data_IF_215099554687
#
_entry.id   IF_215099554687
#
_cell.length_a   1.000
_cell.length_b   1.000
_cell.length_c   1.000
_cell.angle_alpha   90.00
_cell.angle_beta   90.00
_cell.angle_gamma   90.00
#
_symmetry.space_group_name_H-M   'P 1'
#
loop_
_entity.id
_entity.type
_entity.pdbx_description
1 polymer ?
#
# COMPACT_ATOMS: atom_id res chain seq x y z
N UNK A 1 -19.53 -6.81 0.75
CA UNK A 1 -18.28 -5.86 0.93
C UNK A 1 -17.03 -6.30 1.56
N UNK A 2 -16.08 -6.73 1.29
CA UNK A 2 -14.77 -6.85 2.46
C UNK A 2 -14.23 -6.52 3.70
N UNK A 3 -14.45 -4.68 3.46
CA UNK A 3 -14.44 -4.07 4.17
C UNK A 3 -15.60 -3.18 4.27
N UNK A 4 -15.92 -2.34 5.33
CA UNK A 4 -16.42 -1.08 5.26
C UNK A 4 -15.83 -0.18 6.39
N UNK A 5 -15.98 1.34 6.13
CA UNK A 5 -15.70 2.14 6.87
C UNK A 5 -16.29 3.60 6.43
N UNK A 6 -16.44 4.43 7.48
CA UNK A 6 -17.16 5.64 7.48
C UNK A 6 -16.04 6.94 7.40
N UNK A 7 -16.08 7.61 6.26
CA UNK A 7 -14.71 8.34 5.79
C UNK A 7 -14.74 9.73 6.14
N UNK A 8 -16.36 10.16 6.20
CA UNK A 8 -17.14 11.71 6.87
C UNK A 8 -18.23 11.52 7.07
N UNK A 9 -18.66 12.28 7.99
CA UNK A 9 -20.11 12.07 8.54
C UNK A 9 -20.51 13.43 9.12
N UNK A 10 -21.32 14.27 8.53
CA UNK A 10 -22.06 15.93 8.35
C UNK A 10 -23.66 16.06 8.70
N UNK A 11 -23.99 16.77 8.47
CA UNK A 11 -25.22 16.71 8.93
C UNK A 11 -26.00 16.51 7.34
N UNK A 12 -25.02 16.76 6.35
CA UNK A 12 -25.61 16.92 5.30
C UNK A 12 -25.83 14.98 4.60
N UNK A 13 -25.13 14.52 5.54
CA UNK A 13 -24.95 12.88 4.51
C UNK A 13 -23.78 12.05 5.54
N UNK A 14 -23.36 11.17 5.36
CA UNK A 14 -22.53 9.86 5.74
C UNK A 14 -22.05 9.25 4.24
N UNK A 15 -20.44 9.61 4.11
CA UNK A 15 -19.61 9.17 3.41
C UNK A 15 -19.11 7.23 3.65
N UNK A 16 -19.08 6.77 3.08
CA UNK A 16 -18.64 5.24 3.21
C UNK A 16 -17.55 5.07 2.43
N UNK A 17 -16.66 4.77 2.61
CA UNK A 17 -15.89 3.43 1.62
C UNK A 17 -15.95 2.02 2.00
N UNK A 18 -16.18 1.37 0.71
CA UNK A 18 -16.04 -0.43 1.14
C UNK A 18 -15.46 -1.34 -0.02
N UNK A 19 -14.35 -2.27 0.30
CA UNK A 19 -13.55 -2.76 -0.35
C UNK A 19 -14.69 -4.12 -0.94
N UNK A 20 -14.45 -4.25 -2.10
CA UNK A 20 -14.80 -5.53 -3.16
C UNK A 20 -14.12 -6.25 -3.99
N UNK A 21 -14.00 -7.53 -3.62
CA UNK A 21 -13.31 -8.44 -4.19
C UNK A 21 -12.90 -8.71 -5.51
N UNK A 22 -13.66 -7.50 -6.39
CA UNK A 22 -13.54 -7.27 -7.91
C UNK A 22 -14.38 -6.13 -8.88
N UNK A 23 -13.72 -5.85 -9.62
CA UNK A 23 -14.26 -4.70 -10.20
C UNK A 23 -15.53 -4.91 -11.13
N UNK A 24 -16.12 -6.58 -11.13
CA UNK A 24 -17.12 -6.90 -11.65
C UNK A 24 -18.12 -6.54 -10.49
N UNK A 25 -18.18 -7.40 -9.48
CA UNK A 25 -18.70 -6.76 -8.09
C UNK A 25 -18.84 -5.22 -7.84
N UNK A 26 -18.22 -4.48 -7.83
CA UNK A 26 -18.38 -3.07 -7.63
C UNK A 26 -18.80 -2.75 -8.72
N UNK A 27 -19.31 -3.02 -9.95
CA UNK A 27 -19.69 -2.32 -10.77
C UNK A 27 -21.09 -2.68 -10.47
N UNK A 28 -21.95 -3.76 -10.18
CA UNK A 28 -23.04 -4.28 -10.09
C UNK A 28 -23.48 -3.77 -8.22
N UNK A 29 -22.55 -3.36 -7.48
CA UNK A 29 -22.89 -2.73 -6.24
C UNK A 29 -23.64 -1.42 -6.57
N UNK A 30 -22.48 -0.93 -7.27
CA UNK A 30 -22.90 1.09 -7.38
C UNK A 30 -23.82 0.66 -8.27
N UNK A 31 -24.32 0.41 -9.26
CA UNK A 31 -25.90 0.33 -9.88
C UNK A 31 -26.63 0.03 -9.06
N UNK A 32 -26.71 -1.01 -7.95
CA UNK A 32 -28.28 -1.52 -7.18
C UNK A 32 -28.07 -0.26 -5.86
N UNK A 33 -26.86 0.61 -5.51
CA UNK A 33 -26.90 1.77 -4.34
C UNK A 33 -27.58 2.60 -4.91
N UNK A 34 -27.09 2.87 -6.22
CA UNK A 34 -27.56 3.97 -7.07
C UNK A 34 -29.38 4.61 -6.87
N UNK A 35 -29.82 3.31 -7.37
CA UNK A 35 -31.60 2.89 -7.23
C UNK A 35 -32.02 2.60 -5.84
N UNK A 36 -31.20 2.63 -4.76
CA UNK A 36 -31.89 2.35 -3.01
C UNK A 36 -31.71 3.99 -2.65
N UNK A 37 -33.32 4.05 -2.08
CA UNK A 37 -33.41 4.83 -1.53
C UNK A 37 -33.87 4.62 0.14
N UNK A 38 -32.75 4.88 1.35
CA UNK A 38 -33.00 5.01 2.65
C UNK A 38 -33.69 5.66 3.46
N UNK A 39 -34.62 5.27 4.27
CA UNK A 39 -35.04 5.97 5.84
C UNK A 39 -34.47 5.71 6.56
N UNK A 40 -33.57 6.92 6.96
CA UNK A 40 -33.19 7.36 8.51
C UNK A 40 -33.37 7.89 9.62
N UNK A 41 -33.18 6.74 10.41
CA UNK A 41 -34.43 7.88 11.68
C UNK A 41 -33.79 8.66 11.85
N UNK A 42 -33.92 9.98 12.61
CA UNK A 42 -34.09 11.27 12.52
C UNK A 42 -33.94 12.02 11.32
N UNK A 43 -33.94 11.82 9.99
CA UNK A 43 -33.88 12.51 8.96
C UNK A 43 -35.47 12.43 8.26
N UNK A 44 -36.06 13.84 7.80
CA UNK A 44 -38.06 13.88 7.71
C UNK A 44 -37.97 13.12 6.39
N UNK A 45 -37.06 13.05 5.56
CA UNK A 45 -37.39 12.79 4.27
C UNK A 45 -36.44 11.36 3.70
N UNK A 46 -36.95 10.49 3.05
CA UNK A 46 -36.15 9.37 2.89
C UNK A 46 -34.96 9.77 1.75
N UNK A 47 -33.38 9.35 2.09
CA UNK A 47 -32.64 10.04 1.37
C UNK A 47 -32.16 8.78 0.64
N UNK A 48 -31.33 9.69 -0.38
CA UNK A 48 -31.07 8.58 -1.80
C UNK A 48 -29.76 8.23 -1.52
N UNK A 49 -28.98 7.32 -2.37
CA UNK A 49 -27.81 6.63 -2.02
C UNK A 49 -27.02 7.34 -3.05
N UNK A 50 -25.93 7.93 -3.39
CA UNK A 50 -25.02 8.23 -4.21
C UNK A 50 -23.96 6.82 -4.01
N UNK A 51 -23.40 5.89 -5.13
CA UNK A 51 -22.42 5.45 -5.28
C UNK A 51 -21.32 5.64 -6.53
N UNK A 52 -20.21 5.58 -6.03
CA UNK A 52 -19.43 5.79 -7.48
C UNK A 52 -18.20 4.90 -6.99
N UNK A 53 -17.33 4.61 -7.90
CA UNK A 53 -15.88 3.92 -7.70
C UNK A 53 -14.82 5.16 -7.16
N UNK A 54 -14.38 4.81 -5.75
CA UNK A 54 -13.28 5.22 -5.18
C UNK A 54 -12.02 5.56 -6.08
N UNK A 55 -11.48 6.96 -5.78
CA UNK A 55 -10.38 7.42 -6.57
C UNK A 55 -8.82 6.39 -5.52
N UNK A 56 -8.42 6.12 -5.72
CA UNK A 56 -6.88 5.46 -5.57
C UNK A 56 -6.63 6.52 -4.95
N UNK A 57 -6.29 6.81 -3.33
CA UNK A 57 -5.89 7.49 -2.58
C UNK A 57 -4.37 7.45 -2.64
N UNK A 58 -3.84 7.07 -3.47
CA UNK A 58 -2.09 6.86 -4.13
C UNK A 58 -2.31 7.15 -5.35
N UNK A 59 -0.96 7.71 -6.01
CA UNK A 59 -0.67 8.91 -6.90
C UNK A 59 -0.95 7.26 -8.12
N UNK A 60 -1.43 7.37 -9.25
CA UNK A 60 -0.96 7.06 -10.73
C UNK A 60 0.61 6.97 -11.07
N UNK A 61 0.74 6.18 -12.25
CA UNK A 61 1.85 6.23 -12.51
C UNK A 61 1.58 7.65 -13.44
N UNK A 62 0.46 7.95 -14.21
CA UNK A 62 0.56 8.98 -14.68
C UNK A 62 0.79 10.78 -13.88
N UNK A 63 0.50 10.57 -12.38
CA UNK A 63 0.51 11.57 -11.45
C UNK A 63 2.02 11.74 -11.11
N UNK A 64 2.87 10.50 -10.73
CA UNK A 64 4.31 10.38 -10.87
C UNK A 64 4.89 10.95 -11.96
N UNK A 65 4.59 10.51 -13.11
CA UNK A 65 5.40 11.07 -14.43
C UNK A 65 5.17 12.41 -14.34
N UNK A 66 4.02 13.22 -13.90
CA UNK A 66 3.78 14.70 -14.32
C UNK A 66 4.49 15.42 -12.85
N UNK A 67 4.63 14.47 -11.87
CA UNK A 67 5.54 14.72 -10.69
C UNK A 67 6.84 15.33 -11.28
N UNK A 68 7.43 13.92 -11.80
CA UNK A 68 8.92 14.15 -12.09
C UNK A 68 9.41 15.28 -13.09
N UNK A 69 8.25 15.22 -13.83
CA UNK A 69 8.44 16.16 -15.26
C UNK A 69 8.01 17.77 -14.68
N UNK A 70 7.60 17.92 -13.83
CA UNK A 70 7.13 19.33 -13.37
C UNK A 70 8.17 20.04 -12.79
N UNK A 71 8.86 18.94 -11.87
CA UNK A 71 10.09 19.12 -10.66
C UNK A 71 11.65 18.61 -11.61
N UNK A 72 11.56 18.82 -12.64
CA UNK A 72 12.27 18.51 -13.77
C UNK A 72 13.54 17.36 -13.10
N UNK A 73 12.89 16.31 -12.80
CA UNK A 73 13.61 14.90 -11.83
C UNK A 73 14.10 13.80 -12.87
N UNK A 74 15.26 13.43 -13.15
CA UNK A 74 15.76 12.98 -14.00
C UNK A 74 15.84 11.36 -13.90
N UNK A 75 15.23 10.50 -14.17
CA UNK A 75 15.78 8.85 -14.13
C UNK A 75 17.27 8.17 -14.02
N UNK A 76 18.33 9.48 -15.31
CA UNK A 76 19.40 8.91 -15.16
C UNK A 76 20.37 9.65 -13.60
N UNK A 77 19.64 10.39 -12.94
CA UNK A 77 20.74 10.75 -11.71
C UNK A 77 20.29 10.22 -10.23
N UNK A 78 20.87 9.29 -10.00
CA UNK A 78 20.81 8.69 -8.81
C UNK A 78 20.21 9.88 -7.77
N UNK A 79 19.18 9.65 -6.95
CA UNK A 79 18.35 10.07 -5.88
C UNK A 79 17.67 11.68 -6.47
N UNK A 80 17.55 11.53 -7.86
CA UNK A 80 16.39 12.79 -8.43
C UNK A 80 15.34 11.92 -8.17
N UNK A 81 15.03 10.59 -8.82
CA UNK A 81 13.76 10.08 -8.79
C UNK A 81 13.90 8.72 -7.56
N UNK A 82 12.36 8.57 -6.75
CA UNK A 82 12.69 7.06 -5.45
C UNK A 82 12.91 5.86 -6.61
N UNK A 83 14.32 5.27 -6.52
CA UNK A 83 14.00 3.83 -7.60
C UNK A 83 14.73 2.73 -6.42
N UNK A 84 14.59 3.32 -5.13
CA UNK A 84 14.95 2.33 -4.16
C UNK A 84 14.06 2.71 -2.66
N UNK A 85 13.61 1.66 -2.49
CA UNK A 85 12.36 0.73 -1.57
C UNK A 85 13.19 0.52 -0.19
N UNK A 86 12.83 0.98 1.10
CA UNK A 86 13.37 0.62 2.31
C UNK A 86 12.41 -0.64 3.21
N UNK A 87 12.47 -1.89 3.03
CA UNK A 87 11.05 -2.06 3.87
C UNK A 87 11.68 -2.64 4.95
N UNK A 88 11.30 -2.23 6.64
CA UNK A 88 11.31 -2.69 7.35
C UNK A 88 10.25 -3.48 8.33
N UNK A 89 10.02 -3.89 9.46
CA UNK A 89 9.26 -5.08 9.97
C UNK A 89 8.47 -5.74 9.19
N UNK A 90 8.75 -6.27 8.31
CA UNK A 90 7.95 -7.74 7.40
C UNK A 90 8.57 -8.75 7.95
N UNK A 91 7.53 -9.71 8.23
CA UNK A 91 7.69 -11.30 8.70
C UNK A 91 8.64 -11.53 7.98
N UNK A 92 10.10 -11.93 8.27
CA UNK A 92 10.92 -13.08 7.65
C UNK A 92 10.30 -13.80 6.68
N UNK A 93 9.30 -14.78 7.16
CA UNK A 93 8.87 -15.93 6.80
C UNK A 93 8.21 -15.60 5.17
N UNK A 94 7.50 -14.92 5.22
CA UNK A 94 7.13 -14.41 4.08
C UNK A 94 8.14 -14.41 2.60
N UNK A 95 9.62 -14.39 3.24
CA UNK A 95 10.75 -13.85 2.32
C UNK A 95 11.37 -15.56 2.13
N UNK A 96 11.49 -16.33 3.29
CA UNK A 96 12.12 -17.24 3.52
C UNK A 96 12.29 -18.82 2.54
N UNK A 97 12.61 -19.41 2.45
CA UNK A 97 12.42 -20.61 1.98
C UNK A 97 12.10 -21.65 3.32
N UNK A 98 10.92 -22.79 2.90
CA UNK A 98 10.50 -23.90 3.95
C UNK A 98 11.52 -24.51 5.08
N UNK A 99 11.67 -23.92 6.21
CA UNK A 99 12.60 -24.60 7.66
C UNK A 99 13.82 -23.34 7.45
N UNK A 100 13.62 -22.23 6.78
CA UNK A 100 15.09 -21.13 6.78
C UNK A 100 14.36 -20.13 7.89
N UNK A 101 14.81 -19.71 8.64
CA UNK A 101 15.09 -18.30 9.84
C UNK A 101 15.70 -17.34 9.19
N UNK A 102 16.15 -17.52 7.61
CA UNK A 102 16.85 -15.99 7.10
C UNK A 102 16.16 -15.97 6.12
N UNK A 103 15.81 -14.95 5.48
CA UNK A 103 14.96 -14.70 4.19
C UNK A 103 16.13 -14.40 2.96
N UNK A 104 15.50 -14.94 1.68
CA UNK A 104 16.20 -15.38 0.62
C UNK A 104 15.77 -14.21 -0.09
N UNK A 105 16.87 -13.50 -1.26
CA UNK A 105 16.87 -12.54 -1.65
C UNK A 105 16.31 -13.01 -3.10
N UNK A 106 16.56 -14.37 -3.45
CA UNK A 106 15.92 -15.11 -4.59
C UNK A 106 14.33 -14.38 -4.51
N UNK A 107 13.26 -14.75 -3.22
CA UNK A 107 11.87 -14.73 -3.10
C UNK A 107 11.59 -13.74 -3.05
N UNK A 108 12.37 -12.53 -2.42
CA UNK A 108 11.75 -11.36 -2.00
C UNK A 108 12.27 -10.45 -3.37
N UNK A 109 13.03 -10.43 -4.52
CA UNK A 109 13.47 -10.08 -5.91
C UNK A 109 11.99 -10.69 -6.62
N UNK A 110 11.71 -12.03 -6.84
CA UNK A 110 10.75 -12.41 -7.50
C UNK A 110 9.38 -12.13 -7.02
N UNK A 111 9.05 -11.53 -5.65
CA UNK A 111 7.72 -10.68 -5.18
C UNK A 111 8.06 -9.09 -5.70
N UNK A 112 9.03 -8.80 -5.51
CA UNK A 112 9.20 -7.52 -6.01
C UNK A 112 9.61 -7.31 -7.17
N UNK A 113 9.58 -7.93 -8.13
CA UNK A 113 9.72 -8.14 -9.56
C UNK A 113 8.40 -7.83 -10.38
N UNK A 114 7.00 -9.04 -9.84
CA UNK A 114 5.87 -8.31 -9.56
C UNK A 114 5.34 -7.05 -10.04
N UNK A 115 5.77 -5.87 -9.69
CA UNK A 115 5.64 -4.29 -9.50
C UNK A 115 6.89 -3.48 -10.51
N UNK A 116 8.09 -4.25 -11.11
CA UNK A 116 8.48 -3.60 -11.92
C UNK A 116 10.09 -4.20 -11.53
N UNK A 117 11.21 -4.03 -12.75
CA UNK A 117 12.43 -4.56 -12.72
C UNK A 117 13.41 -4.06 -11.41
N UNK A 118 14.05 -5.08 -10.76
CA UNK A 118 14.74 -5.11 -9.21
C UNK A 118 15.99 -5.50 -9.89
N UNK A 119 16.76 -3.75 -9.79
CA UNK A 119 18.13 -3.67 -10.05
C UNK A 119 19.09 -4.08 -8.60
N UNK A 120 19.18 -3.95 -7.60
CA UNK A 120 19.74 -4.76 -6.41
C UNK A 120 18.59 -5.26 -5.03
N UNK A 121 18.92 -6.34 -4.71
CA UNK A 121 18.06 -6.80 -3.42
C UNK A 121 19.49 -6.51 -2.24
N UNK A 122 19.18 -6.10 -0.99
CA UNK A 122 20.01 -5.94 -0.05
C UNK A 122 19.57 -6.44 1.18
N UNK A 123 19.66 -7.35 1.78
CA UNK A 123 19.67 -7.65 3.44
C UNK A 123 20.31 -8.22 3.90
N UNK A 124 20.39 -6.93 4.88
CA UNK A 124 21.51 -7.06 6.02
C UNK A 124 21.80 -8.41 6.88
N UNK A 125 21.08 -9.01 6.91
CA UNK A 125 21.70 -10.56 7.93
C UNK A 125 21.93 -11.50 6.97
N UNK A 126 21.47 -10.92 5.33
CA UNK A 126 22.14 -12.19 4.70
C UNK A 126 23.64 -12.07 4.39
N UNK A 127 24.14 -10.94 4.69
CA UNK A 127 25.46 -10.43 4.33
C UNK A 127 26.23 -10.84 5.67
N UNK A 128 27.77 -11.54 5.90
CA UNK A 128 28.07 -11.76 7.02
C UNK A 128 29.34 -10.93 7.26
N UNK A 129 29.93 -9.87 6.48
CA UNK A 129 30.43 -8.81 6.70
C UNK A 129 30.08 -7.63 7.32
N UNK A 130 28.33 -7.32 7.20
CA UNK A 130 27.74 -6.41 7.98
C UNK A 130 27.97 -6.18 9.82
N UNK A 131 27.63 -7.60 10.26
CA UNK A 131 28.52 -7.64 11.63
C UNK A 131 29.71 -6.64 11.63
N UNK A 132 31.09 -6.89 11.01
CA UNK A 132 32.13 -6.13 11.21
C UNK A 132 32.36 -4.16 10.63
N UNK A 133 31.04 -3.90 10.03
CA UNK A 133 30.50 -2.71 9.63
C UNK A 133 30.39 -1.90 10.68
N UNK A 134 30.84 -0.72 10.50
CA UNK A 134 30.10 0.47 11.53
C UNK A 134 28.34 0.40 11.60
N UNK A 135 27.94 0.57 12.69
CA UNK A 135 26.87 0.11 12.86
C UNK A 135 25.75 1.44 12.33
N UNK A 136 25.99 2.38 12.00
CA UNK A 136 25.53 3.46 11.09
C UNK A 136 25.31 2.89 9.60
N UNK A 137 25.87 1.84 8.94
CA UNK A 137 25.75 2.07 7.98
C UNK A 137 25.69 0.62 7.67
N UNK A 138 25.21 -0.75 8.83
CA UNK A 138 25.29 -1.98 8.45
C UNK A 138 24.25 -2.34 8.32
N UNK A 139 23.14 -1.48 8.57
CA UNK A 139 22.06 -1.75 8.15
C UNK A 139 21.21 -2.64 9.13
N UNK A 140 21.94 -3.19 10.66
CA UNK A 140 20.96 -3.89 11.52
C UNK A 140 20.40 -2.76 12.47
N UNK A 141 19.09 -3.02 12.88
CA UNK A 141 18.41 -2.37 13.54
C UNK A 141 18.19 -3.00 14.56
N UNK A 142 18.35 -3.31 15.94
CA UNK A 142 17.91 -3.85 16.66
C UNK A 142 16.41 -3.34 17.46
N UNK A 143 16.30 -2.61 17.33
CA UNK A 143 14.85 -1.83 17.60
C UNK A 143 13.35 -2.77 17.38
N UNK A 144 13.34 -4.14 17.65
CA UNK A 144 12.28 -5.25 17.39
C UNK A 144 11.10 -4.41 17.76
N UNK A 145 10.10 -5.29 17.21
CA UNK A 145 8.46 -5.01 17.24
C UNK A 145 8.59 -4.96 18.74
N UNK A 146 8.24 -3.92 19.14
CA UNK A 146 7.03 -3.88 20.47
C UNK A 146 5.69 -4.13 20.10
N UNK A 147 5.25 -4.83 20.55
CA UNK A 147 3.75 -4.49 21.08
C UNK A 147 3.68 -3.54 21.86
N UNK A 148 2.62 -2.68 21.65
CA UNK A 148 2.60 -1.92 22.26
C UNK A 148 1.57 -2.55 23.39
N UNK A 149 1.39 -1.97 24.72
CA UNK A 149 1.16 -1.90 25.96
C UNK A 149 -0.14 -2.99 25.56
#
# INVERSE_FOLDING_TARGET
FVSIRVTESSLEGVTLEADLTTRKIMKQAIKVLESMTVKVSGFSDPVRVRAAEAKSDFPSRHDWDLFFMKNKLSENKPGERPDTIYLAKVPIKWFSEKGSDIPSEEILRAAMESFGKVRRVDIPVCDTLRKEMNPEISGFKTKGFAFGP
#
